data_IF_428031828915
#
_entry.id   IF_428031828915
#
_cell.length_a   1.000
_cell.length_b   1.000
_cell.length_c   1.000
_cell.angle_alpha   90.00
_cell.angle_beta   90.00
_cell.angle_gamma   90.00
#
_symmetry.space_group_name_H-M   'P 1'
#
loop_
_entity.id
_entity.type
_entity.pdbx_description
1 polymer ?
#
# COMPACT_ATOMS: atom_id res chain seq x y z
N UNK A 1 19.97 -4.85 -12.75
CA UNK A 1 18.49 -5.41 -12.14
C UNK A 1 17.61 -5.33 -13.34
N UNK A 2 16.33 -6.20 -13.11
CA UNK A 2 15.44 -6.28 -14.48
C UNK A 2 14.17 -5.71 -13.79
N UNK A 3 13.98 -4.37 -14.32
CA UNK A 3 12.93 -3.60 -14.13
C UNK A 3 11.58 -3.99 -14.66
N UNK A 4 10.75 -4.64 -14.00
CA UNK A 4 9.15 -5.17 -14.41
C UNK A 4 8.54 -3.67 -14.38
N UNK A 5 7.07 -3.18 -15.18
CA UNK A 5 6.55 -2.09 -15.07
C UNK A 5 5.16 -2.66 -15.38
N UNK A 6 4.53 -3.02 -14.59
CA UNK A 6 2.47 -3.72 -14.32
C UNK A 6 1.72 -2.19 -14.77
N UNK A 7 0.98 -2.33 -15.09
CA UNK A 7 -0.38 -1.23 -15.10
C UNK A 7 -1.65 -2.03 -15.16
N UNK A 8 -2.29 -1.91 -14.22
CA UNK A 8 -4.26 -2.21 -14.71
C UNK A 8 -5.08 -1.58 -14.14
N UNK A 9 -6.09 -1.00 -14.78
CA UNK A 9 -7.17 -0.20 -14.62
C UNK A 9 -8.48 -0.64 -14.71
N UNK A 10 -9.29 -0.35 -13.57
CA UNK A 10 -10.42 -0.31 -13.71
C UNK A 10 -11.32 0.70 -12.49
N UNK A 11 -12.99 0.86 -13.03
CA UNK A 11 -13.75 1.67 -12.54
C UNK A 11 -14.06 1.56 -10.88
N UNK A 12 -14.20 2.88 -10.30
CA UNK A 12 -14.72 2.79 -8.85
C UNK A 12 -15.65 3.27 -8.78
N UNK A 13 -16.55 2.91 -8.03
CA UNK A 13 -18.23 3.75 -8.15
C UNK A 13 -17.99 4.32 -6.83
N UNK A 14 -17.60 5.39 -6.73
CA UNK A 14 -17.29 6.84 -5.58
C UNK A 14 -16.19 7.54 -6.40
N UNK A 15 -16.76 8.74 -4.83
CA UNK A 15 -16.24 9.95 -5.33
C UNK A 15 -14.68 10.12 -5.26
N UNK A 16 -14.17 10.72 -5.98
CA UNK A 16 -12.12 10.34 -5.95
C UNK A 16 -11.91 11.03 -5.55
N UNK A 17 -11.98 11.70 -4.44
CA UNK A 17 -11.27 12.37 -3.15
C UNK A 17 -11.49 11.19 -2.21
N UNK A 18 -12.69 10.34 -1.68
CA UNK A 18 -12.63 9.99 -1.07
C UNK A 18 -11.89 8.01 -1.30
N UNK A 19 -12.08 7.60 -2.86
CA UNK A 19 -11.14 7.18 -3.07
C UNK A 19 -9.63 7.37 -2.30
N UNK A 20 -8.90 8.63 -2.53
CA UNK A 20 -7.85 9.05 -2.53
C UNK A 20 -7.61 8.90 -1.16
N UNK A 21 -8.43 9.65 -0.26
CA UNK A 21 -8.48 9.95 1.53
C UNK A 21 -8.15 7.82 1.61
N UNK A 22 -9.03 6.61 1.25
CA UNK A 22 -8.98 5.50 1.64
C UNK A 22 -6.97 5.23 1.06
N UNK A 23 -6.70 5.66 0.31
CA UNK A 23 -5.59 5.18 -0.34
C UNK A 23 -4.04 6.08 0.28
N UNK A 24 -4.67 6.89 0.56
CA UNK A 24 -3.64 8.01 1.99
C UNK A 24 -3.33 7.50 3.13
N UNK A 25 -4.57 7.01 3.88
CA UNK A 25 -4.73 6.90 4.76
C UNK A 25 -3.79 5.61 5.36
N UNK A 26 -2.78 5.40 6.13
CA UNK A 26 -1.64 4.09 6.57
C UNK A 26 -3.03 3.66 7.62
N UNK A 27 -3.57 4.26 8.05
CA UNK A 27 -3.68 3.39 9.23
C UNK A 27 -4.86 2.86 9.42
N UNK A 28 -5.80 3.02 8.59
CA UNK A 28 -7.03 2.31 8.27
C UNK A 28 -7.48 2.02 7.25
N UNK A 29 -7.72 3.12 6.58
CA UNK A 29 -8.05 3.02 4.92
C UNK A 29 -7.39 2.00 4.18
N UNK A 30 -5.90 2.24 3.83
CA UNK A 30 -5.18 1.13 2.75
C UNK A 30 -4.80 0.20 3.65
N UNK A 31 -4.70 -0.37 4.75
CA UNK A 31 -4.46 -1.52 5.57
C UNK A 31 -5.66 -2.56 4.39
N UNK A 32 -6.77 -1.82 4.74
CA UNK A 32 -8.17 -2.66 4.33
C UNK A 32 -8.43 -3.02 2.81
N UNK A 33 -7.75 -2.30 2.50
CA UNK A 33 -7.58 -2.59 0.35
C UNK A 33 -6.91 -3.74 0.13
N UNK A 34 -5.66 -3.96 0.83
CA UNK A 34 -4.43 -4.73 0.94
C UNK A 34 -4.90 -6.03 1.17
N UNK A 35 -4.39 -7.27 0.08
CA UNK A 35 -4.87 -8.56 0.38
C UNK A 35 -4.03 -9.17 1.45
N UNK A 36 -4.45 -9.58 2.68
CA UNK A 36 -3.86 -10.60 4.14
C UNK A 36 -3.17 -11.91 3.61
N UNK A 37 -3.25 -12.15 2.09
CA UNK A 37 -2.24 -13.48 1.69
C UNK A 37 -1.14 -13.02 1.36
N UNK A 38 -0.55 -11.65 0.82
CA UNK A 38 0.33 -11.07 0.13
C UNK A 38 1.03 -9.89 0.98
N UNK A 39 0.43 -9.24 2.09
CA UNK A 39 0.85 -8.23 2.59
C UNK A 39 1.11 -8.87 4.08
N UNK A 40 2.12 -8.44 4.74
CA UNK A 40 1.94 -8.36 6.00
C UNK A 40 1.30 -7.16 6.71
N UNK A 41 0.77 -7.03 8.04
CA UNK A 41 0.31 -5.44 8.58
C UNK A 41 1.43 -4.26 7.98
N UNK A 42 1.09 -3.36 8.30
CA UNK A 42 1.67 -2.03 7.85
C UNK A 42 2.33 -1.77 9.36
N UNK A 43 3.26 -0.99 9.59
CA UNK A 43 3.78 -0.62 10.72
C UNK A 43 4.35 0.96 10.36
N UNK A 44 3.54 1.52 10.65
CA UNK A 44 3.95 2.83 11.03
C UNK A 44 5.17 3.24 11.46
N UNK A 45 5.98 4.19 11.18
CA UNK A 45 6.40 4.85 12.04
C UNK A 45 6.77 6.60 12.16
N UNK A 46 5.82 7.23 11.27
CA UNK A 46 6.17 8.98 11.84
C UNK A 46 4.95 8.94 10.27
N UNK A 47 3.60 10.00 10.98
CA UNK A 47 2.45 10.36 10.34
C UNK A 47 1.94 9.35 10.14
N UNK A 48 1.45 8.84 8.79
CA UNK A 48 0.54 8.10 9.07
C UNK A 48 -1.25 8.52 7.40
N UNK A 49 -1.12 9.72 6.75
CA UNK A 49 -1.88 10.32 5.92
C UNK A 49 -1.00 10.85 4.98
N UNK A 50 -0.92 10.27 3.38
CA UNK A 50 -0.70 10.43 2.31
C UNK A 50 0.92 10.86 2.35
N UNK A 51 1.61 12.04 2.19
CA UNK A 51 3.15 12.60 1.87
C UNK A 51 4.13 12.34 3.43
N UNK A 52 4.91 12.19 3.44
CA UNK A 52 5.86 11.61 4.61
C UNK A 52 5.56 11.02 5.68
N UNK A 53 4.95 9.84 5.18
CA UNK A 53 4.40 8.93 5.75
C UNK A 53 5.89 7.73 5.58
N UNK A 54 6.35 7.46 6.99
CA UNK A 54 7.69 6.32 6.86
C UNK A 54 6.68 4.85 7.62
N UNK A 55 7.06 3.95 6.87
CA UNK A 55 6.42 2.58 6.55
C UNK A 55 7.15 1.62 6.55
N UNK A 56 7.14 0.41 7.57
CA UNK A 56 7.48 -0.82 7.10
C UNK A 56 6.25 -1.79 6.72
N UNK A 57 6.95 -2.35 5.62
CA UNK A 57 5.87 -3.98 5.41
C UNK A 57 6.85 -4.94 5.20
N UNK A 58 6.42 -6.38 4.84
CA UNK A 58 6.74 -7.55 4.09
C UNK A 58 5.85 -7.86 2.93
N UNK A 59 6.00 -8.07 1.86
CA UNK A 59 5.12 -8.62 0.89
C UNK A 59 5.47 -9.97 -0.08
N UNK A 60 4.75 -10.87 0.24
CA UNK A 60 5.08 -12.06 -0.67
C UNK A 60 4.96 -12.18 -2.23
N UNK A 61 5.77 -11.97 -3.07
CA UNK A 61 5.52 -12.01 -4.50
C UNK A 61 6.08 -12.65 -5.16
N UNK A 62 6.19 -13.39 -5.82
CA UNK A 62 7.00 -14.56 -7.06
C UNK A 62 7.68 -15.46 -6.31
N UNK A 63 7.08 -16.21 -5.19
CA UNK A 63 7.59 -17.12 -4.19
C UNK A 63 8.43 -16.18 -3.46
N UNK A 64 8.59 -15.20 -2.90
CA UNK A 64 9.93 -14.42 -2.13
C UNK A 64 9.48 -13.83 -1.50
N UNK A 65 9.99 -13.60 0.00
CA UNK A 65 9.35 -12.96 1.01
C UNK A 65 10.05 -11.12 0.63
N UNK A 66 9.53 -9.98 0.71
CA UNK A 66 10.47 -9.09 0.62
C UNK A 66 9.96 -8.28 1.45
N UNK A 67 10.55 -7.12 2.25
CA UNK A 67 11.04 -5.94 3.15
C UNK A 67 10.95 -4.83 2.29
N UNK A 68 10.22 -3.61 2.74
CA UNK A 68 9.95 -2.64 2.20
C UNK A 68 9.92 -1.63 3.59
N UNK A 69 10.65 -0.96 3.53
CA UNK A 69 10.78 0.66 4.43
C UNK A 69 10.40 1.92 3.16
N UNK A 70 9.36 2.35 3.22
CA UNK A 70 8.88 3.50 2.79
C UNK A 70 9.25 4.91 3.24
N UNK A 71 9.54 6.07 2.92
CA UNK A 71 9.97 7.45 3.07
C UNK A 71 9.04 7.95 2.59
#
# INVERSE_FOLDING_TARGET
MVTYRVRASGTVEAEPGLVHRIIANYKEGHPNILSKKYFSPLTIEEGGFGAGTTLRFSMKALGRAQSFHLT
#
